data_IF_430304591183
#
_entry.id   IF_430304591183
#
_cell.length_a   1.000
_cell.length_b   1.000
_cell.length_c   1.000
_cell.angle_alpha   90.00
_cell.angle_beta   90.00
_cell.angle_gamma   90.00
#
_symmetry.space_group_name_H-M   'P 1'
#
loop_
_entity.id
_entity.type
_entity.pdbx_description
1 polymer ?
#
# COMPACT_ATOMS: atom_id res chain seq x y z
N UNK A 1 8.18 -40.00 -76.19
CA UNK A 1 7.26 -38.92 -76.59
C UNK A 1 7.84 -37.81 -75.62
N UNK A 2 9.03 -36.92 -75.72
CA UNK A 2 9.16 -35.19 -75.37
C UNK A 2 9.10 -34.91 -73.96
N UNK A 3 10.03 -34.60 -73.70
CA UNK A 3 10.78 -33.14 -73.53
C UNK A 3 11.09 -33.06 -71.69
N UNK A 4 12.25 -33.23 -71.33
CA UNK A 4 13.11 -31.70 -71.20
C UNK A 4 12.85 -30.74 -70.50
N UNK A 5 13.39 -29.83 -69.70
CA UNK A 5 13.55 -28.04 -69.15
C UNK A 5 13.44 -28.28 -67.52
N UNK A 6 14.38 -28.20 -66.96
CA UNK A 6 15.62 -27.25 -66.73
C UNK A 6 15.89 -26.90 -64.98
N UNK A 7 17.42 -27.04 -64.44
CA UNK A 7 18.05 -26.06 -65.33
C UNK A 7 19.43 -26.01 -63.91
N UNK A 8 20.99 -26.67 -64.56
CA UNK A 8 21.86 -26.44 -63.11
C UNK A 8 22.67 -25.12 -63.50
N UNK A 9 22.46 -24.32 -62.91
CA UNK A 9 23.52 -23.22 -62.68
C UNK A 9 24.36 -22.95 -61.27
N UNK A 10 25.68 -23.34 -62.23
CA UNK A 10 27.01 -23.52 -61.26
C UNK A 10 27.34 -21.70 -61.43
N UNK A 11 27.70 -21.54 -59.86
CA UNK A 11 28.40 -19.83 -59.92
C UNK A 11 29.60 -19.78 -58.87
N UNK A 12 31.00 -20.43 -58.79
CA UNK A 12 32.33 -20.22 -58.70
C UNK A 12 32.50 -18.48 -58.91
N UNK A 13 33.34 -18.04 -57.48
CA UNK A 13 34.34 -16.91 -58.02
C UNK A 13 34.19 -15.80 -58.26
N UNK A 14 34.10 -14.23 -57.13
CA UNK A 14 35.61 -13.80 -57.82
C UNK A 14 35.67 -12.47 -56.73
N UNK A 15 36.37 -12.61 -56.03
CA UNK A 15 36.80 -11.46 -55.32
C UNK A 15 36.78 -9.92 -55.57
N UNK A 16 37.48 -8.55 -55.18
CA UNK A 16 38.09 -8.44 -53.95
C UNK A 16 37.38 -7.05 -53.16
N UNK A 17 38.20 -6.47 -52.14
CA UNK A 17 37.84 -4.98 -52.32
C UNK A 17 37.78 -4.68 -50.54
N UNK A 18 39.14 -4.74 -49.85
CA UNK A 18 39.89 -3.90 -48.91
C UNK A 18 38.95 -2.68 -48.17
N UNK A 19 38.54 -2.26 -47.12
CA UNK A 19 38.33 -0.87 -46.41
C UNK A 19 38.99 -1.15 -45.03
N UNK A 20 40.17 -0.36 -44.92
CA UNK A 20 40.83 0.18 -43.59
C UNK A 20 40.60 1.10 -43.77
N UNK A 21 39.58 1.34 -42.32
CA UNK A 21 39.44 2.48 -41.51
C UNK A 21 40.45 2.58 -40.42
N UNK A 22 41.33 3.34 -40.59
CA UNK A 22 41.76 4.57 -39.36
C UNK A 22 41.01 5.53 -38.95
N UNK A 23 41.07 5.25 -37.50
CA UNK A 23 40.68 7.11 -36.90
C UNK A 23 41.44 6.18 -35.61
N UNK A 24 42.54 7.45 -35.19
CA UNK A 24 43.17 7.47 -34.60
C UNK A 24 42.82 7.97 -33.00
N UNK A 25 44.20 8.16 -31.97
CA UNK A 25 44.14 8.60 -31.03
C UNK A 25 44.05 10.22 -31.19
N UNK A 26 42.93 10.79 -30.81
CA UNK A 26 43.20 12.48 -29.85
C UNK A 26 43.32 12.01 -28.36
N UNK A 27 44.45 12.57 -27.92
CA UNK A 27 44.80 12.89 -26.54
C UNK A 27 45.15 14.49 -26.61
N UNK A 28 44.01 14.87 -25.75
CA UNK A 28 44.76 15.71 -24.07
C UNK A 28 45.09 17.37 -24.68
N UNK A 29 44.41 18.12 -23.93
CA UNK A 29 44.50 19.77 -22.96
C UNK A 29 43.63 20.79 -24.58
N UNK A 30 42.94 21.50 -23.37
CA UNK A 30 43.04 22.46 -22.56
C UNK A 30 41.76 22.94 -22.25
N UNK A 31 41.55 23.07 -20.65
CA UNK A 31 40.38 23.50 -19.98
C UNK A 31 40.56 23.22 -18.51
N UNK A 32 41.32 23.99 -17.92
CA UNK A 32 41.83 23.98 -16.31
C UNK A 32 40.77 24.77 -16.13
N UNK A 33 39.15 24.19 -15.87
CA UNK A 33 38.66 24.97 -15.04
C UNK A 33 38.64 24.41 -13.36
N UNK A 34 38.86 24.99 -12.60
CA UNK A 34 38.98 25.10 -10.76
C UNK A 34 37.48 24.02 -10.40
N UNK A 35 37.72 23.17 -10.74
CA UNK A 35 37.15 22.15 -9.77
C UNK A 35 36.77 22.20 -8.30
N UNK A 36 36.47 22.72 -7.51
CA UNK A 36 36.33 22.98 -6.14
C UNK A 36 36.25 21.65 -5.68
N UNK A 37 36.98 20.85 -4.85
CA UNK A 37 37.20 19.47 -4.77
C UNK A 37 35.96 19.68 -3.18
N UNK A 38 34.98 19.85 -3.86
CA UNK A 38 33.52 18.82 -2.99
C UNK A 38 34.10 17.53 -3.01
N UNK A 39 34.27 16.37 -1.99
CA UNK A 39 34.25 15.25 -1.95
C UNK A 39 33.16 14.69 -2.85
N UNK A 40 33.76 13.99 -3.75
CA UNK A 40 32.71 13.79 -4.57
C UNK A 40 32.32 12.61 -4.17
N UNK A 41 31.06 12.43 -3.50
CA UNK A 41 30.17 11.30 -3.07
C UNK A 41 30.26 10.57 -4.17
N UNK A 42 30.72 9.20 -4.04
CA UNK A 42 30.92 8.00 -4.64
C UNK A 42 28.94 7.67 -5.78
N UNK A 43 28.99 8.53 -6.89
CA UNK A 43 27.85 8.00 -7.22
C UNK A 43 26.85 6.62 -7.65
N UNK A 44 28.31 5.78 -7.76
CA UNK A 44 27.91 4.31 -8.24
C UNK A 44 26.48 3.35 -7.49
N UNK A 45 26.80 3.36 -6.24
CA UNK A 45 25.62 3.07 -5.32
C UNK A 45 24.19 4.05 -6.03
N UNK A 46 23.86 5.14 -6.24
CA UNK A 46 22.67 5.49 -7.15
C UNK A 46 22.58 5.27 -8.54
N UNK A 47 23.76 4.73 -9.13
CA UNK A 47 23.42 4.31 -10.55
C UNK A 47 23.33 2.67 -10.26
N UNK A 48 23.69 2.32 -9.53
CA UNK A 48 23.38 0.59 -9.33
C UNK A 48 21.67 0.42 -8.97
N UNK A 49 21.85 1.12 -8.25
CA UNK A 49 20.60 1.29 -7.39
C UNK A 49 19.19 1.76 -8.48
N UNK A 50 19.62 2.55 -9.26
CA UNK A 50 18.22 3.04 -10.31
C UNK A 50 18.43 1.94 -11.29
N UNK A 51 19.50 1.33 -11.88
CA UNK A 51 19.49 0.03 -12.75
C UNK A 51 18.85 -1.30 -12.21
N UNK A 52 18.92 -1.34 -10.94
CA UNK A 52 18.32 -2.31 -10.24
C UNK A 52 16.99 -2.11 -9.93
N UNK A 53 16.44 -0.94 -10.05
CA UNK A 53 15.05 -0.60 -9.57
C UNK A 53 14.60 -0.48 -10.78
N UNK A 54 15.17 -0.01 -12.58
CA UNK A 54 14.39 -0.07 -13.52
C UNK A 54 14.52 -1.62 -14.18
N UNK A 55 14.87 -2.63 -13.58
CA UNK A 55 15.02 -3.86 -14.00
C UNK A 55 13.79 -4.77 -13.32
N UNK A 56 13.22 -4.26 -11.80
CA UNK A 56 12.40 -4.96 -11.01
C UNK A 56 11.31 -4.12 -11.77
N UNK A 57 11.04 -2.78 -11.98
CA UNK A 57 9.88 -2.35 -12.73
C UNK A 57 9.54 -3.44 -14.25
N UNK A 58 10.55 -3.83 -14.85
CA UNK A 58 10.17 -4.95 -16.06
C UNK A 58 9.96 -5.99 -15.39
N UNK A 59 10.51 -6.30 -14.33
CA UNK A 59 10.05 -8.00 -13.87
C UNK A 59 8.84 -7.96 -13.35
N UNK A 60 8.22 -6.79 -12.36
CA UNK A 60 6.99 -6.79 -12.10
C UNK A 60 6.02 -6.92 -13.16
N UNK A 61 6.13 -6.65 -14.23
CA UNK A 61 5.03 -7.06 -15.05
C UNK A 61 4.62 -8.39 -15.84
N UNK A 62 5.93 -8.78 -15.90
CA UNK A 62 5.70 -10.34 -16.00
C UNK A 62 5.11 -11.43 -14.41
N UNK A 63 4.98 -10.76 -13.23
CA UNK A 63 4.75 -11.55 -12.40
C UNK A 63 2.85 -11.04 -12.27
N UNK A 64 2.85 -9.60 -12.86
CA UNK A 64 1.60 -9.64 -12.56
C UNK A 64 1.01 -10.20 -14.11
N UNK A 65 1.65 -10.67 -14.80
CA UNK A 65 1.12 -11.36 -15.88
C UNK A 65 0.25 -12.87 -14.95
N UNK A 66 1.42 -12.72 -14.44
CA UNK A 66 0.91 -14.93 -13.31
C UNK A 66 0.23 -14.33 -12.92
N UNK A 67 -0.40 -13.58 -11.92
CA UNK A 67 -1.22 -12.98 -10.86
C UNK A 67 -2.97 -12.65 -12.14
N UNK A 68 -2.52 -11.79 -13.02
CA UNK A 68 -3.87 -11.18 -13.73
C UNK A 68 -3.93 -12.87 -14.66
N UNK A 69 -3.35 -13.66 -14.66
CA UNK A 69 -3.56 -15.39 -15.75
C UNK A 69 -4.88 -15.77 -14.49
N UNK A 70 -4.93 -15.71 -13.21
CA UNK A 70 -6.17 -16.00 -12.56
C UNK A 70 -7.25 -15.34 -12.75
N UNK A 71 -7.10 -14.13 -12.92
CA UNK A 71 -7.97 -13.40 -13.00
C UNK A 71 -9.26 -13.32 -14.35
N UNK A 72 -10.21 -12.35 -13.69
CA UNK A 72 -11.17 -12.16 -14.99
C UNK A 72 -11.02 -10.80 -15.63
N UNK A 73 -11.72 -10.29 -16.77
CA UNK A 73 -11.15 -9.62 -17.77
C UNK A 73 -11.28 -7.92 -17.02
N UNK A 74 -12.01 -7.87 -15.91
CA UNK A 74 -12.55 -6.45 -15.44
C UNK A 74 -11.04 -6.40 -14.33
N UNK A 75 -10.71 -7.37 -13.61
CA UNK A 75 -9.90 -7.76 -12.95
C UNK A 75 -8.28 -7.05 -13.07
N UNK A 76 -8.25 -7.61 -14.42
CA UNK A 76 -6.96 -7.78 -15.01
C UNK A 76 -6.85 -6.27 -15.71
N UNK A 77 -7.85 -5.30 -16.15
CA UNK A 77 -7.81 -4.15 -16.51
C UNK A 77 -7.57 -3.48 -14.84
N UNK A 78 -8.02 -3.21 -13.92
CA UNK A 78 -7.57 -2.59 -13.25
C UNK A 78 -6.21 -3.34 -12.22
N UNK A 79 -5.69 -3.88 -12.43
CA UNK A 79 -4.48 -4.53 -12.26
C UNK A 79 -3.56 -4.22 -12.49
N UNK A 80 -3.76 -3.74 -14.23
CA UNK A 80 -3.15 -3.15 -15.54
C UNK A 80 -2.82 -1.74 -14.93
N UNK A 81 -4.31 -1.45 -15.09
CA UNK A 81 -3.94 0.72 -14.57
C UNK A 81 -2.67 0.35 -13.54
N UNK A 82 -3.62 -0.01 -11.89
CA UNK A 82 -2.35 0.02 -10.95
C UNK A 82 -1.36 -0.22 -11.09
N UNK A 83 -0.54 -1.69 -12.10
CA UNK A 83 0.48 -1.82 -12.49
C UNK A 83 1.17 -0.52 -13.64
N UNK A 84 0.70 -0.26 -14.28
CA UNK A 84 0.91 1.26 -14.93
C UNK A 84 1.31 2.20 -13.95
N UNK A 85 0.85 2.72 -13.21
CA UNK A 85 0.93 3.76 -12.27
C UNK A 85 2.48 3.50 -11.30
N UNK A 86 2.30 2.08 -10.99
CA UNK A 86 3.18 1.84 -9.84
C UNK A 86 4.44 1.73 -11.47
N UNK A 87 4.93 1.47 -11.69
CA UNK A 87 5.79 1.44 -12.84
C UNK A 87 6.68 2.64 -13.08
N UNK A 88 5.58 3.68 -13.27
CA UNK A 88 5.66 5.34 -13.56
C UNK A 88 6.55 5.83 -12.84
N UNK A 89 5.61 5.26 -11.26
CA UNK A 89 6.17 6.09 -10.25
C UNK A 89 7.38 5.96 -9.71
N UNK A 90 7.88 4.15 -10.58
CA UNK A 90 9.31 3.65 -9.71
C UNK A 90 10.30 4.44 -11.35
N UNK A 91 10.30 4.86 -12.30
CA UNK A 91 10.64 5.26 -13.29
C UNK A 91 10.69 6.55 -12.89
N UNK A 92 9.49 7.84 -12.41
CA UNK A 92 9.79 8.97 -12.14
C UNK A 92 10.74 8.73 -11.06
N UNK A 93 10.79 8.11 -10.15
CA UNK A 93 11.89 8.22 -8.88
C UNK A 93 13.10 7.83 -9.68
N UNK A 94 13.48 6.99 -10.30
CA UNK A 94 15.06 6.98 -10.85
C UNK A 94 15.00 8.16 -11.47
N UNK A 95 14.72 8.49 -12.35
CA UNK A 95 14.66 9.88 -13.15
C UNK A 95 15.10 11.21 -12.04
N UNK A 96 14.14 11.47 -11.07
CA UNK A 96 14.27 12.34 -10.31
C UNK A 96 16.03 12.01 -9.20
N UNK A 97 16.25 10.85 -9.21
CA UNK A 97 17.10 10.86 -8.75
C UNK A 97 18.69 10.68 -9.01
N UNK A 98 18.53 10.44 -10.69
CA UNK A 98 19.45 10.39 -11.49
C UNK A 98 19.88 12.30 -12.02
N UNK A 99 18.68 13.06 -11.82
CA UNK A 99 18.79 14.72 -12.58
C UNK A 99 19.19 15.43 -11.29
N UNK A 100 18.60 14.78 -10.13
CA UNK A 100 18.97 15.05 -8.77
C UNK A 100 20.84 15.27 -8.44
N UNK A 101 21.22 13.98 -9.37
CA UNK A 101 23.03 13.98 -8.72
C UNK A 101 23.68 14.66 -10.02
N UNK A 102 23.16 13.98 -11.28
CA UNK A 102 23.92 14.05 -12.39
C UNK A 102 23.02 15.94 -14.07
N UNK A 103 22.13 16.65 -12.92
CA UNK A 103 21.81 17.57 -13.52
C UNK A 103 21.44 16.95 -15.44
N UNK A 104 21.68 17.51 -16.31
CA UNK A 104 21.46 17.03 -17.63
C UNK A 104 22.21 16.36 -18.34
N UNK A 105 23.25 15.73 -17.32
CA UNK A 105 24.00 14.52 -17.73
C UNK A 105 23.68 13.74 -17.42
N UNK A 106 22.36 13.19 -16.34
CA UNK A 106 22.08 11.81 -15.80
C UNK A 106 21.55 10.94 -17.09
N UNK A 107 21.37 11.15 -18.43
CA UNK A 107 21.30 10.28 -19.40
C UNK A 107 22.56 9.70 -19.68
N UNK A 108 23.50 10.58 -20.11
CA UNK A 108 24.73 9.87 -20.67
C UNK A 108 25.70 9.27 -19.37
N UNK A 109 25.23 9.41 -17.90
CA UNK A 109 25.81 8.66 -17.17
C UNK A 109 25.11 7.65 -17.35
N UNK A 110 23.62 7.67 -16.75
CA UNK A 110 23.51 6.31 -16.30
C UNK A 110 23.41 5.16 -18.06
N UNK A 111 23.35 5.77 -19.31
CA UNK A 111 23.99 5.00 -19.84
C UNK A 111 25.19 4.21 -20.60
N UNK A 112 26.25 5.25 -20.15
CA UNK A 112 27.76 4.61 -19.91
C UNK A 112 27.73 3.66 -18.59
N UNK A 113 27.32 3.78 -17.29
CA UNK A 113 27.16 3.17 -16.05
C UNK A 113 26.91 2.02 -16.77
N UNK A 114 25.38 1.59 -17.49
CA UNK A 114 24.68 0.64 -17.83
C UNK A 114 25.98 -0.60 -18.80
N UNK A 115 26.22 0.52 -20.08
CA UNK A 115 27.49 -0.83 -20.58
C UNK A 115 28.59 -0.86 -20.19
N UNK A 116 29.01 -0.16 -19.03
CA UNK A 116 29.93 -0.71 -18.58
C UNK A 116 29.45 -1.83 -17.25
N UNK A 117 28.61 -1.47 -16.79
CA UNK A 117 28.71 -2.60 -15.58
C UNK A 117 27.89 -3.79 -16.39
N UNK A 118 27.25 -3.93 -17.51
CA UNK A 118 26.96 -5.02 -18.56
C UNK A 118 28.48 -5.94 -18.96
N UNK A 119 29.42 -5.03 -19.35
CA UNK A 119 30.15 -5.84 -20.00
C UNK A 119 30.91 -6.35 -19.08
N UNK A 120 31.65 -5.23 -17.99
CA UNK A 120 32.10 -6.06 -17.05
C UNK A 120 31.78 -7.51 -16.24
N UNK A 121 30.25 -7.39 -16.18
CA UNK A 121 29.04 -8.66 -15.55
C UNK A 121 29.80 -9.99 -16.85
N UNK A 122 29.55 -9.82 -17.92
CA UNK A 122 30.18 -10.80 -19.10
C UNK A 122 31.16 -11.43 -19.24
N UNK A 123 32.12 -10.05 -19.09
CA UNK A 123 33.18 -10.92 -18.73
C UNK A 123 34.02 -11.09 -17.51
N UNK A 124 32.67 -10.92 -16.45
CA UNK A 124 33.66 -11.72 -15.17
C UNK A 124 34.59 -11.02 -14.73
N UNK A 125 34.66 -9.55 -14.62
CA UNK A 125 35.95 -8.77 -14.32
C UNK A 125 35.70 -9.19 -12.64
N UNK A 126 36.98 -9.14 -12.11
CA UNK A 126 36.66 -9.21 -10.49
C UNK A 126 37.36 -7.73 -9.92
N UNK A 127 37.95 -6.90 -10.90
CA UNK A 127 38.88 -5.61 -10.65
C UNK A 127 36.83 -4.60 -10.42
N UNK A 128 36.28 -4.73 -11.46
CA UNK A 128 35.17 -4.03 -11.77
C UNK A 128 34.13 -4.30 -10.27
N UNK A 129 34.10 -5.72 -10.17
CA UNK A 129 33.48 -6.19 -8.77
C UNK A 129 33.68 -5.76 -7.52
N UNK A 130 35.21 -5.54 -7.31
CA UNK A 130 35.72 -5.64 -6.34
C UNK A 130 35.58 -4.10 -6.08
N UNK A 131 35.79 -2.99 -7.04
CA UNK A 131 35.76 -1.52 -6.87
C UNK A 131 33.91 -1.32 -6.79
N UNK A 132 33.16 -1.82 -7.07
CA UNK A 132 31.94 -2.07 -7.40
C UNK A 132 31.54 -2.01 -5.69
N UNK A 133 31.91 -3.77 -5.18
CA UNK A 133 31.70 -3.86 -3.66
C UNK A 133 32.21 -2.57 -2.63
N UNK A 134 33.03 -2.54 -3.08
CA UNK A 134 33.68 -1.33 -2.40
C UNK A 134 32.46 0.37 -2.35
N UNK A 135 32.65 0.50 -3.11
CA UNK A 135 31.73 1.67 -3.75
C UNK A 135 29.92 1.69 -2.66
N UNK A 136 29.67 0.37 -2.76
CA UNK A 136 28.41 -0.25 -2.06
C UNK A 136 28.55 -0.36 -1.03
N UNK A 137 29.33 -0.07 -0.26
CA UNK A 137 30.85 -0.88 1.13
C UNK A 137 29.85 -2.14 1.52
N UNK A 138 29.92 -3.25 0.73
CA UNK A 138 29.32 -4.77 0.53
C UNK A 138 30.26 -5.23 1.46
N UNK A 139 30.12 -5.74 2.92
CA UNK A 139 30.67 -6.40 3.60
C UNK A 139 30.19 -7.67 3.99
N UNK A 140 30.69 -8.85 3.67
CA UNK A 140 32.05 -9.32 2.92
C UNK A 140 32.16 -8.88 1.32
N UNK A 141 33.11 -8.69 1.32
CA UNK A 141 33.42 -8.49 -0.49
C UNK A 141 32.60 -9.12 -0.97
N UNK A 142 32.39 -9.02 -2.27
CA UNK A 142 31.09 -9.85 -3.22
C UNK A 142 32.27 -10.91 -4.20
N UNK A 143 31.97 -12.08 -3.77
CA UNK A 143 32.88 -13.26 -4.56
C UNK A 143 32.44 -13.29 -6.07
N UNK A 144 30.91 -12.62 -6.47
CA UNK A 144 30.41 -12.93 -8.16
C UNK A 144 29.21 -11.79 -7.95
N UNK A 145 29.43 -11.73 -9.26
CA UNK A 145 28.16 -10.37 -9.67
C UNK A 145 27.08 -10.95 -8.70
N UNK A 146 26.13 -12.02 -9.01
CA UNK A 146 25.36 -12.88 -8.15
C UNK A 146 25.21 -12.36 -6.86
N UNK A 147 26.35 -12.86 -5.97
CA UNK A 147 26.72 -11.98 -4.83
C UNK A 147 26.73 -10.60 -4.51
N UNK A 148 26.84 -9.53 -5.70
CA UNK A 148 26.79 -8.41 -5.46
C UNK A 148 25.13 -8.41 -5.44
N UNK A 149 24.72 -8.62 -6.43
CA UNK A 149 23.18 -8.45 -6.38
C UNK A 149 21.99 -8.64 -5.48
N UNK A 150 22.69 -10.11 -4.65
CA UNK A 150 21.50 -10.30 -3.66
C UNK A 150 22.08 -9.36 -2.31
N UNK A 151 23.32 -8.32 -2.31
CA UNK A 151 23.87 -7.90 -1.34
C UNK A 151 23.03 -6.49 -1.61
N UNK A 152 23.16 -5.96 -3.36
CA UNK A 152 22.44 -4.67 -3.17
C UNK A 152 20.75 -4.82 -2.75
N UNK A 153 20.17 -5.80 -3.70
CA UNK A 153 18.96 -6.08 -2.85
C UNK A 153 18.55 -6.38 -1.56
N UNK A 154 19.51 -6.71 -0.80
CA UNK A 154 19.17 -7.03 0.40
C UNK A 154 19.50 -5.52 1.36
N UNK A 155 20.47 -4.71 0.64
CA UNK A 155 20.60 -3.90 1.67
C UNK A 155 20.36 -2.35 1.25
N UNK A 156 20.37 -2.33 -0.29
CA UNK A 156 19.95 -0.90 -0.33
C UNK A 156 18.35 -1.16 -1.02
N UNK A 157 18.21 -1.77 -1.75
CA UNK A 157 16.65 -1.79 -1.98
C UNK A 157 15.57 -3.04 -1.38
N UNK A 158 16.09 -3.23 -0.31
CA UNK A 158 14.72 -4.03 0.44
C UNK A 158 13.53 -2.80 0.71
N UNK A 159 13.57 -1.59 1.01
CA UNK A 159 12.19 -1.31 0.77
C UNK A 159 11.69 -1.63 -0.37
N UNK A 160 12.20 -0.45 -1.44
CA UNK A 160 11.54 -1.06 -2.79
C UNK A 160 10.83 -2.45 -2.97
N UNK A 161 11.92 -3.76 -2.78
CA UNK A 161 11.77 -4.98 -3.05
C UNK A 161 10.28 -5.62 -1.61
N UNK A 162 10.10 -4.82 -0.53
CA UNK A 162 9.12 -5.02 0.18
C UNK A 162 7.96 -4.35 -0.13
N UNK A 163 8.05 -3.36 -0.93
CA UNK A 163 6.99 -2.66 -1.39
C UNK A 163 6.20 -3.32 -2.87
N UNK A 164 6.95 -3.44 -3.75
CA UNK A 164 6.40 -4.04 -4.59
C UNK A 164 6.26 -5.74 -4.40
N UNK A 165 6.86 -6.60 -3.22
CA UNK A 165 6.55 -7.66 -2.77
C UNK A 165 4.63 -7.47 -2.35
N UNK A 166 4.77 -6.38 -1.51
CA UNK A 166 3.46 -5.73 -1.07
C UNK A 166 2.37 -6.14 -1.91
N UNK A 167 2.65 -5.38 -3.31
CA UNK A 167 1.74 -4.55 -4.33
C UNK A 167 1.06 -6.36 -4.76
N UNK A 168 2.03 -7.08 -5.26
CA UNK A 168 1.95 -8.72 -5.59
C UNK A 168 1.09 -9.12 -4.59
N UNK A 169 1.27 -8.99 -3.82
CA UNK A 169 1.05 -9.74 -2.65
C UNK A 169 -0.68 -9.51 -2.48
N UNK A 170 -1.14 -7.91 -2.20
CA UNK A 170 -2.12 -7.36 -2.22
C UNK A 170 -2.86 -7.85 -3.59
N UNK A 171 -2.89 -7.77 -4.86
CA UNK A 171 -3.32 -7.98 -5.82
C UNK A 171 -3.65 -9.24 -6.38
N UNK A 172 -2.50 -10.46 -5.57
CA UNK A 172 -3.03 -12.23 -5.42
C UNK A 172 -4.58 -11.87 -4.52
N UNK A 173 -4.22 -11.70 -3.17
CA UNK A 173 -5.30 -11.79 -2.29
C UNK A 173 -6.29 -11.09 -2.53
N UNK A 174 -6.39 -10.02 -3.41
CA UNK A 174 -7.67 -8.95 -4.02
C UNK A 174 -8.37 -9.82 -5.13
N UNK A 175 -8.11 -10.60 -5.73
CA UNK A 175 -8.28 -11.45 -7.02
C UNK A 175 -9.06 -12.83 -6.12
N UNK A 176 -8.44 -13.13 -5.35
CA UNK A 176 -9.08 -14.68 -4.61
C UNK A 176 -9.92 -14.03 -3.58
N UNK A 177 -9.77 -12.68 -3.19
CA UNK A 177 -11.45 -12.33 -2.58
C UNK A 177 -12.44 -11.72 -3.46
N UNK A 178 -12.37 -11.56 -4.94
CA UNK A 178 -13.50 -10.98 -5.43
C UNK A 178 -13.74 -12.41 -6.02
N UNK A 179 -13.20 -13.53 -6.10
CA UNK A 179 -14.04 -14.51 -6.61
C UNK A 179 -14.77 -15.15 -5.26
N UNK A 180 -14.57 -14.55 -4.16
CA UNK A 180 -15.40 -15.10 -2.95
C UNK A 180 -16.77 -14.46 -2.83
N UNK A 181 -16.27 -12.99 -3.18
CA UNK A 181 -17.19 -11.52 -3.03
C UNK A 181 -17.36 -10.88 -3.88
N UNK A 182 -18.24 -10.79 -4.65
CA UNK A 182 -19.10 -10.07 -5.87
C UNK A 182 -19.23 -8.60 -5.53
N UNK A 183 -19.14 -8.13 -4.28
CA UNK A 183 -18.94 -6.58 -3.82
C UNK A 183 -18.00 -6.08 -3.04
N UNK A 184 -16.31 -6.45 -3.79
CA UNK A 184 -15.20 -6.48 -3.15
C UNK A 184 -15.17 -4.40 -3.51
N UNK A 185 -14.22 -4.14 -2.91
CA UNK A 185 -13.94 -2.76 -3.24
C UNK A 185 -12.93 -3.07 -4.34
N UNK A 186 -12.64 -1.69 -5.45
CA UNK A 186 -12.00 -1.42 -6.69
C UNK A 186 -10.01 -1.62 -6.05
N UNK A 187 -9.79 -2.13 -6.94
CA UNK A 187 -8.38 -2.46 -6.52
C UNK A 187 -7.32 -1.51 -5.95
N UNK A 188 -7.44 0.11 -6.43
CA UNK A 188 -7.28 0.99 -6.43
C UNK A 188 -7.54 1.47 -5.09
N UNK A 189 -8.64 1.48 -4.43
CA UNK A 189 -9.61 1.39 -2.89
C UNK A 189 -8.54 0.79 -2.18
N UNK A 190 -8.70 -0.85 -2.17
CA UNK A 190 -7.73 -1.57 -1.94
C UNK A 190 -6.02 -1.40 -1.63
N UNK A 191 -5.65 -1.09 -2.35
CA UNK A 191 -4.08 -0.74 -2.17
C UNK A 191 -4.31 0.59 -1.20
N UNK A 192 -5.49 1.59 -1.37
CA UNK A 192 -4.97 2.37 -0.27
C UNK A 192 -5.40 2.48 0.99
N UNK A 193 -6.05 0.97 1.69
CA UNK A 193 -6.36 0.90 2.56
C UNK A 193 -5.41 0.61 3.88
N UNK A 194 -4.51 0.14 3.19
CA UNK A 194 -3.01 -0.12 3.79
C UNK A 194 -2.37 1.51 4.14
N UNK A 195 -2.75 2.46 4.02
CA UNK A 195 -2.00 3.79 4.27
C UNK A 195 -3.28 4.57 5.06
N UNK A 196 -4.47 3.93 5.27
CA UNK A 196 -5.25 4.50 6.75
C UNK A 196 -4.66 4.37 7.77
N UNK A 197 -4.31 5.50 8.82
CA UNK A 197 -3.53 5.86 10.18
C UNK A 197 -4.82 4.79 11.20
N UNK A 198 -4.29 4.24 12.18
CA UNK A 198 -5.11 3.38 13.27
C UNK A 198 -5.68 4.02 13.39
N UNK A 199 -7.36 3.83 13.52
CA UNK A 199 -8.49 4.93 13.77
C UNK A 199 -8.18 4.74 15.25
N UNK A 200 -8.29 6.07 15.82
CA UNK A 200 -8.30 6.16 17.36
C UNK A 200 -9.66 5.78 17.77
N UNK A 201 -9.72 5.55 19.06
CA UNK A 201 -10.75 4.91 19.28
C UNK A 201 -11.72 6.13 19.74
N UNK A 202 -13.25 6.34 19.14
CA UNK A 202 -13.62 7.47 19.50
C UNK A 202 -13.90 7.67 20.97
N UNK A 203 -13.59 8.68 22.17
CA UNK A 203 -13.86 8.63 23.75
C UNK A 203 -15.82 8.00 23.65
N UNK A 204 -16.10 7.33 24.33
CA UNK A 204 -17.02 7.48 25.10
C UNK A 204 -17.43 7.85 26.12
N UNK A 205 -18.13 8.90 25.57
CA UNK A 205 -18.42 10.10 26.68
C UNK A 205 -19.38 9.30 27.69
N UNK A 206 -18.94 9.40 29.17
CA UNK A 206 -19.38 9.42 30.01
C UNK A 206 -20.74 9.55 30.51
N UNK A 207 -21.88 8.63 30.20
CA UNK A 207 -23.60 9.32 30.72
C UNK A 207 -23.41 9.70 32.10
N UNK A 208 -23.59 11.25 32.15
CA UNK A 208 -23.82 11.50 33.70
C UNK A 208 -25.16 11.20 34.51
N UNK A 209 -24.84 10.08 35.06
CA UNK A 209 -26.00 10.22 36.43
C UNK A 209 -26.87 11.11 36.63
N UNK A 210 -27.87 11.22 36.83
CA UNK A 210 -28.65 12.18 37.30
C UNK A 210 -28.78 11.37 38.97
N UNK A 211 -28.71 12.02 40.29
CA UNK A 211 -28.63 11.96 41.01
C UNK A 211 -30.67 11.60 41.67
N UNK A 212 -31.26 10.86 42.24
CA UNK A 212 -32.22 10.42 42.34
C UNK A 212 -32.75 10.68 44.06
N UNK A 213 -31.83 11.42 44.18
CA UNK A 213 -31.78 12.05 45.91
C UNK A 213 -32.24 13.65 46.16
N UNK A 214 -32.23 14.05 44.64
CA UNK A 214 -32.68 15.76 44.76
C UNK A 214 -33.95 16.03 45.17
N UNK A 215 -35.07 15.00 44.53
CA UNK A 215 -35.99 15.44 44.69
C UNK A 215 -37.25 14.65 45.94
N UNK A 216 -36.07 14.32 46.73
CA UNK A 216 -37.08 14.09 48.27
C UNK A 216 -37.45 15.37 49.05
N UNK A 217 -36.87 16.45 48.66
CA UNK A 217 -36.91 17.71 49.55
C UNK A 217 -37.56 18.89 49.35
N UNK A 218 -38.94 18.06 49.36
CA UNK A 218 -40.71 18.80 49.29
C UNK A 218 -40.36 19.62 51.29
N UNK A 219 -40.34 20.84 51.02
CA UNK A 219 -40.70 21.24 52.55
C UNK A 219 -42.25 21.01 53.05
N UNK A 220 -42.50 20.36 53.98
CA UNK A 220 -44.04 19.82 54.55
C UNK A 220 -44.32 21.45 54.87
N UNK A 221 -45.64 22.11 54.32
CA UNK A 221 -46.20 23.18 54.87
C UNK A 221 -46.54 22.98 56.26
N UNK A 222 -46.16 23.98 57.47
CA UNK A 222 -46.52 24.04 58.73
C UNK A 222 -47.58 23.78 58.68
N UNK A 223 -48.36 23.53 59.61
CA UNK A 223 -49.72 23.07 60.29
C UNK A 223 -50.15 24.68 60.91
N UNK A 224 -51.57 24.91 60.16
CA UNK A 224 -51.97 26.26 60.87
C UNK A 224 -53.32 25.75 61.86
N UNK A 225 -53.24 25.92 63.37
CA UNK A 225 -54.25 25.55 63.63
C UNK A 225 -55.14 26.06 63.89
N UNK A 226 -56.43 25.31 63.33
CA UNK A 226 -57.56 26.17 63.14
C UNK A 226 -58.28 26.57 64.49
N UNK A 227 -58.37 27.84 64.29
CA UNK A 227 -59.92 28.59 64.90
C UNK A 227 -61.06 27.81 65.27
N UNK A 228 -61.41 27.32 66.41
CA UNK A 228 -62.54 26.90 66.22
C UNK A 228 -63.92 27.77 66.31
N UNK A 229 -64.25 28.16 64.74
CA UNK A 229 -65.60 28.77 64.78
C UNK A 229 -66.86 28.03 65.01
N UNK A 230 -67.76 28.40 65.34
CA UNK A 230 -69.29 28.14 65.84
C UNK A 230 -70.08 27.61 63.94
N UNK A 231 -69.87 26.11 63.95
CA UNK A 231 -70.58 25.55 62.92
C UNK A 231 -71.67 24.73 62.88
N UNK A 232 -72.72 24.95 62.48
CA UNK A 232 -74.18 24.58 62.67
C UNK A 232 -73.80 23.51 61.55
N UNK A 233 -74.73 21.95 62.32
CA UNK A 233 -74.44 20.52 62.13
C UNK A 233 -74.62 20.16 61.12
N UNK A 234 -75.30 20.74 60.19
CA UNK A 234 -75.74 20.60 58.57
C UNK A 234 -74.93 20.64 58.22
N UNK A 235 -74.11 21.88 58.21
CA UNK A 235 -73.10 21.90 57.13
C UNK A 235 -71.90 21.25 56.80
N UNK A 236 -71.56 20.67 58.57
CA UNK A 236 -70.14 20.35 58.66
C UNK A 236 -70.47 18.67 58.15
N UNK A 237 -71.92 17.76 57.76
CA UNK A 237 -71.63 16.74 56.70
C UNK A 237 -71.69 17.41 55.34
N UNK A 238 -72.27 18.34 54.68
CA UNK A 238 -71.76 18.96 53.37
C UNK A 238 -70.04 19.41 53.24
N UNK A 239 -69.62 19.84 54.43
CA UNK A 239 -68.39 19.60 54.36
C UNK A 239 -67.32 18.37 54.14
N UNK A 240 -67.94 17.98 54.94
CA UNK A 240 -67.40 16.21 55.23
C UNK A 240 -67.42 15.46 53.66
N UNK A 241 -68.57 15.38 53.19
CA UNK A 241 -68.87 14.97 51.71
C UNK A 241 -68.09 15.68 50.64
N UNK A 242 -68.04 17.03 50.76
CA UNK A 242 -66.67 17.21 49.71
C UNK A 242 -65.48 17.00 50.03
N UNK A 243 -65.02 16.48 51.05
CA UNK A 243 -63.68 16.40 51.83
C UNK A 243 -63.53 14.87 51.31
N UNK A 244 -64.36 14.36 51.35
CA UNK A 244 -64.65 12.63 50.97
C UNK A 244 -64.32 13.06 49.63
N UNK A 245 -65.48 13.49 48.64
CA UNK A 245 -64.72 13.40 46.86
C UNK A 245 -63.49 14.33 46.90
N UNK A 246 -63.28 15.19 46.74
CA UNK A 246 -61.31 15.73 47.40
C UNK A 246 -60.38 14.98 47.68
N UNK A 247 -60.85 13.96 48.44
CA UNK A 247 -59.62 12.81 48.95
C UNK A 247 -59.86 11.78 47.68
N UNK A 248 -61.33 11.79 47.40
CA UNK A 248 -61.09 10.33 45.98
C UNK A 248 -60.50 10.64 44.82
N UNK A 249 -60.50 12.43 44.87
CA UNK A 249 -60.16 12.79 43.60
C UNK A 249 -58.45 13.17 43.54
N UNK A 250 -57.91 13.41 44.74
CA UNK A 250 -56.49 13.40 44.97
C UNK A 250 -55.89 11.90 45.13
N UNK A 251 -56.73 10.45 45.99
CA UNK A 251 -56.30 9.54 45.68
C UNK A 251 -56.02 8.76 44.12
N UNK A 252 -57.13 9.22 43.24
CA UNK A 252 -57.39 8.97 41.80
C UNK A 252 -56.28 9.29 41.17
N UNK A 253 -55.90 11.08 41.17
CA UNK A 253 -54.49 11.49 40.87
C UNK A 253 -53.10 11.15 41.29
N UNK A 254 -53.78 10.51 42.26
CA UNK A 254 -52.24 9.84 43.10
C UNK A 254 -51.98 8.60 42.47
N UNK A 255 -52.78 8.03 42.03
CA UNK A 255 -52.90 6.80 41.20
C UNK A 255 -52.26 6.64 40.21
N UNK A 256 -53.14 7.79 39.07
CA UNK A 256 -52.63 8.03 37.59
C UNK A 256 -51.25 8.16 37.47
N UNK A 257 -50.91 9.38 38.67
CA UNK A 257 -49.01 9.53 38.70
C UNK A 257 -48.64 8.53 38.98
N UNK A 258 -48.36 7.56 39.88
CA UNK A 258 -48.51 6.65 39.96
C UNK A 258 -47.85 5.45 38.89
N UNK A 259 -49.14 5.08 38.17
CA UNK A 259 -49.24 4.55 36.30
C UNK A 259 -48.66 5.12 35.60
N UNK A 260 -48.39 6.30 35.72
CA UNK A 260 -47.53 7.12 34.58
C UNK A 260 -45.97 6.94 35.13
N UNK A 261 -46.01 6.96 36.37
CA UNK A 261 -44.30 6.67 36.73
C UNK A 261 -43.73 5.28 35.98
N UNK A 262 -44.33 4.49 36.66
CA UNK A 262 -44.11 3.23 36.09
C UNK A 262 -44.04 2.87 34.62
N UNK A 263 -44.72 3.46 33.99
CA UNK A 263 -44.74 2.71 32.68
C UNK A 263 -43.75 4.00 32.10
N UNK A 264 -43.45 4.72 32.05
CA UNK A 264 -42.05 5.82 32.14
C UNK A 264 -41.31 5.27 32.79
N UNK A 265 -41.03 4.54 33.84
CA UNK A 265 -39.63 3.74 33.75
C UNK A 265 -39.58 2.50 33.39
N UNK A 266 -40.52 1.63 32.98
CA UNK A 266 -40.71 0.71 31.83
C UNK A 266 -40.28 1.10 30.62
N UNK A 267 -40.45 1.87 29.74
CA UNK A 267 -40.42 2.93 28.44
C UNK A 267 -38.78 3.23 28.91
N UNK A 268 -38.20 3.51 29.96
CA UNK A 268 -36.71 3.56 29.70
C UNK A 268 -35.97 2.42 29.98
N UNK A 269 -36.56 1.51 30.97
CA UNK A 269 -35.86 0.06 30.86
C UNK A 269 -35.68 -0.60 29.74
N UNK A 270 -36.90 -0.56 28.97
CA UNK A 270 -36.53 -1.05 27.37
C UNK A 270 -35.84 -0.41 26.47
N UNK A 271 -36.15 1.27 26.67
CA UNK A 271 -35.02 1.60 25.50
C UNK A 271 -33.42 1.54 26.12
N UNK A 272 -33.28 1.39 27.50
CA UNK A 272 -32.05 0.78 27.72
C UNK A 272 -31.78 -0.71 27.21
N UNK A 273 -32.35 -1.43 27.29
CA UNK A 273 -32.08 -2.54 26.88
C UNK A 273 -32.13 -2.97 25.46
N UNK A 274 -32.52 -1.94 24.58
CA UNK A 274 -32.52 -1.61 23.01
C UNK A 274 -31.12 -1.33 22.53
N UNK A 275 -31.02 -0.19 23.60
CA UNK A 275 -29.46 0.22 23.34
C UNK A 275 -28.53 -0.53 23.79
N UNK A 276 -28.48 -1.51 24.54
CA UNK A 276 -27.26 -2.91 24.74
C UNK A 276 -27.45 -3.43 24.64
N UNK A 277 -28.72 -3.90 23.98
CA UNK A 277 -28.31 -5.12 22.87
C UNK A 277 -27.86 -4.64 21.42
N UNK A 278 -27.75 -3.37 21.01
CA UNK A 278 -27.67 -2.75 19.81
C UNK A 278 -25.68 -2.43 19.97
N UNK A 279 -25.82 -1.96 21.42
CA UNK A 279 -24.29 -1.95 21.40
C UNK A 279 -23.21 -3.56 21.29
N UNK A 280 -23.83 -4.37 21.95
CA UNK A 280 -23.35 -5.62 21.82
C UNK A 280 -23.63 -6.80 20.84
N UNK A 281 -24.43 -5.75 19.77
CA UNK A 281 -24.42 -6.01 18.10
C UNK A 281 -23.08 -5.59 17.61
N UNK A 282 -23.54 -4.39 17.64
CA UNK A 282 -22.16 -3.55 17.23
C UNK A 282 -21.10 -4.17 17.52
N UNK A 283 -20.36 -4.53 18.64
CA UNK A 283 -19.31 -4.87 19.44
C UNK A 283 -19.03 -6.17 18.65
N UNK A 284 -20.11 -7.44 18.16
CA UNK A 284 -20.35 -8.34 18.34
C UNK A 284 -19.17 -8.34 16.25
N UNK A 285 -20.17 -7.49 15.45
CA UNK A 285 -19.69 -7.01 13.90
C UNK A 285 -18.12 -6.49 14.12
N UNK A 286 -18.32 -5.75 14.94
CA UNK A 286 -16.52 -5.22 14.78
C UNK A 286 -15.53 -6.12 15.23
N UNK A 287 -15.89 -6.81 16.71
CA UNK A 287 -15.25 -8.09 16.70
C UNK A 287 -14.71 -9.42 15.27
N UNK A 288 -15.76 -9.92 14.53
CA UNK A 288 -15.79 -10.47 13.68
C UNK A 288 -15.08 -9.81 12.39
N UNK A 289 -15.22 -8.55 12.07
CA UNK A 289 -14.49 -7.47 11.05
C UNK A 289 -13.02 -7.25 11.74
N UNK A 290 -13.12 -7.29 12.88
CA UNK A 290 -11.32 -7.59 13.51
C UNK A 290 -10.34 -8.71 12.97
N UNK A 291 -11.52 -10.02 13.12
CA UNK A 291 -10.33 -11.37 13.28
C UNK A 291 -10.99 -11.55 11.37
N UNK A 292 -11.63 -11.01 10.36
CA UNK A 292 -10.91 -10.76 9.23
C UNK A 292 -10.38 -9.76 9.01
N UNK A 293 -10.01 -9.01 8.83
CA UNK A 293 -8.99 -7.91 9.06
C UNK A 293 -7.52 -8.87 9.49
N UNK A 294 -7.68 -9.44 10.38
CA UNK A 294 -6.24 -10.06 11.13
C UNK A 294 -5.62 -11.19 10.03
N UNK A 295 -6.96 -12.00 9.35
CA UNK A 295 -6.83 -13.35 8.71
C UNK A 295 -6.26 -12.90 7.59
N UNK A 296 -7.08 -11.86 6.25
CA UNK A 296 -6.19 -10.66 5.78
C UNK A 296 -4.98 -10.76 5.67
N UNK A 297 -5.05 -9.70 6.66
CA UNK A 297 -3.12 -9.25 6.85
C UNK A 297 -2.27 -10.48 7.02
N UNK A 298 -2.68 -11.81 7.61
CA UNK A 298 -1.92 -12.52 7.54
C UNK A 298 -1.83 -13.03 6.21
N UNK A 299 -2.61 -13.18 5.42
CA UNK A 299 -2.63 -14.04 4.05
C UNK A 299 -1.79 -13.28 3.17
N UNK A 300 -2.00 -12.06 3.61
CA UNK A 300 -0.78 -10.83 2.98
C UNK A 300 0.46 -11.01 3.42
N UNK A 301 0.81 -11.04 4.44
CA UNK A 301 2.35 -11.50 5.29
C UNK A 301 2.99 -12.44 4.65
N UNK A 302 2.27 -13.70 4.33
CA UNK A 302 2.39 -14.96 4.02
C UNK A 302 2.88 -14.86 2.65
N UNK A 303 2.14 -14.17 1.89
CA UNK A 303 2.14 -14.16 -0.05
C UNK A 303 3.53 -12.65 0.02
N UNK A 304 3.69 -11.98 0.94
CA UNK A 304 4.63 -11.24 0.67
C UNK A 304 6.00 -11.50 1.03
N UNK A 305 6.22 -12.49 1.65
CA UNK A 305 7.44 -13.32 1.94
C UNK A 305 7.80 -14.22 0.86
N UNK A 306 6.83 -14.96 0.46
CA UNK A 306 6.50 -15.77 -1.14
C UNK A 306 7.19 -14.92 -1.96
N UNK A 307 6.59 -13.58 -2.65
CA UNK A 307 6.81 -12.86 -3.40
C UNK A 307 8.45 -12.15 -3.31
N UNK A 308 8.33 -11.89 -1.81
CA UNK A 308 9.96 -11.32 -1.43
C UNK A 308 11.27 -11.95 -2.03
N UNK A 309 10.68 -13.29 -1.39
CA UNK A 309 11.72 -14.39 -2.11
C UNK A 309 11.60 -14.53 -3.63
N UNK A 310 11.12 -14.54 -4.03
CA UNK A 310 10.83 -14.66 -5.60
C UNK A 310 11.72 -13.81 -6.09
N UNK A 311 11.15 -12.40 -6.02
CA UNK A 311 12.12 -10.91 -6.66
C UNK A 311 12.89 -11.41 -6.40
N UNK A 312 13.91 -11.47 -5.24
CA UNK A 312 15.06 -12.04 -4.81
C UNK A 312 15.95 -13.11 -5.67
N UNK A 313 15.62 -14.18 -5.66
CA UNK A 313 15.83 -15.08 -6.54
C UNK A 313 16.10 -14.63 -7.75
N UNK A 314 14.98 -14.11 -8.64
CA UNK A 314 14.84 -13.30 -10.24
C UNK A 314 15.71 -12.27 -10.55
N UNK A 315 15.84 -11.05 -9.36
CA UNK A 315 16.79 -10.35 -9.78
C UNK A 315 18.05 -11.54 -9.47
N UNK A 316 18.56 -11.78 -8.73
CA UNK A 316 19.68 -12.74 -8.74
C UNK A 316 19.74 -14.24 -9.95
N UNK A 317 19.03 -14.45 -10.96
CA UNK A 317 18.79 -15.51 -11.69
C UNK A 317 18.45 -14.61 -13.30
N UNK A 318 17.73 -13.73 -13.61
CA UNK A 318 17.36 -12.91 -14.45
C UNK A 318 18.13 -12.29 -15.45
N UNK A 319 19.58 -11.69 -14.41
CA UNK A 319 20.31 -11.10 -14.96
C UNK A 319 21.58 -11.80 -15.32
N UNK A 320 21.95 -13.03 -14.80
CA UNK A 320 22.45 -13.86 -15.17
C UNK A 320 21.88 -14.75 -16.85
N UNK A 321 20.92 -15.17 -17.10
CA UNK A 321 20.13 -15.79 -17.67
C UNK A 321 19.42 -14.95 -19.29
N UNK A 322 18.96 -13.51 -18.89
CA UNK A 322 19.10 -12.16 -19.78
C UNK A 322 20.41 -12.35 -20.44
N UNK A 323 21.41 -11.64 -19.79
CA UNK A 323 22.95 -11.78 -19.90
C UNK A 323 23.58 -13.07 -20.77
N UNK A 324 23.02 -14.16 -20.86
CA UNK A 324 23.24 -15.43 -21.52
C UNK A 324 22.55 -15.72 -23.60
N UNK A 325 21.28 -15.81 -22.76
CA UNK A 325 20.11 -15.94 -24.43
C UNK A 325 19.53 -15.04 -24.64
N UNK A 326 19.57 -13.72 -24.48
CA UNK A 326 18.13 -12.68 -24.79
C UNK A 326 19.23 -11.77 -24.99
N UNK A 327 20.49 -11.23 -24.22
CA UNK A 327 21.40 -10.14 -24.36
C UNK A 327 22.56 -9.94 -24.96
N UNK A 328 22.78 -11.09 -25.99
CA UNK A 328 24.14 -11.46 -26.73
C UNK A 328 25.16 -10.15 -27.49
N UNK A 329 24.60 -9.04 -27.59
CA UNK A 329 25.07 -7.48 -28.13
C UNK A 329 25.00 -6.38 -27.42
N UNK A 330 23.84 -6.55 -26.47
CA UNK A 330 23.11 -5.52 -25.55
C UNK A 330 23.67 -5.03 -24.63
N UNK A 331 24.47 -4.73 -24.60
CA UNK A 331 24.97 -3.56 -23.04
C UNK A 331 24.44 -2.18 -23.36
N UNK A 332 25.02 -1.55 -24.57
CA UNK A 332 23.97 -0.69 -24.91
C UNK A 332 22.82 -0.39 -25.68
N UNK A 333 22.56 -1.37 -26.30
CA UNK A 333 20.79 -1.72 -26.43
C UNK A 333 19.69 -1.52 -24.78
N UNK A 334 20.45 -2.22 -24.49
CA UNK A 334 19.39 -2.08 -22.90
C UNK A 334 19.62 -0.91 -22.25
N UNK A 335 20.60 -0.27 -22.14
CA UNK A 335 21.36 1.38 -21.78
C UNK A 335 19.78 2.19 -22.29
N UNK A 336 20.12 2.07 -23.70
CA UNK A 336 19.26 3.04 -24.66
C UNK A 336 17.81 2.45 -24.25
N UNK A 337 17.22 1.33 -23.83
CA UNK A 337 15.66 1.52 -23.86
C UNK A 337 15.66 1.40 -22.09
N UNK A 338 16.41 1.31 -21.22
CA UNK A 338 16.22 2.00 -20.05
C UNK A 338 16.38 3.23 -19.73
N UNK A 339 17.84 4.13 -20.72
CA UNK A 339 16.98 5.63 -20.82
C UNK A 339 15.51 6.12 -21.72
N UNK A 340 15.22 5.12 -22.69
CA UNK A 340 14.34 5.66 -23.24
C UNK A 340 12.85 5.36 -22.59
N UNK A 341 12.91 4.46 -21.77
CA UNK A 341 11.63 3.99 -20.61
C UNK A 341 11.82 4.94 -19.44
N UNK A 342 12.82 5.84 -18.93
CA UNK A 342 13.35 6.41 -17.63
C UNK A 342 12.83 7.99 -18.36
N UNK A 343 13.66 8.08 -19.17
CA UNK A 343 13.75 9.99 -19.58
C UNK A 343 12.67 10.60 -21.07
N UNK A 344 12.72 9.58 -21.69
CA UNK A 344 11.60 10.00 -23.11
C UNK A 344 9.82 9.78 -22.47
N UNK A 345 9.53 8.59 -22.14
CA UNK A 345 7.86 9.37 -21.83
C UNK A 345 7.97 9.94 -20.74
N UNK A 346 7.08 11.55 -21.02
CA UNK A 346 6.11 12.31 -20.92
C UNK A 346 5.32 12.18 -19.46
#
# INVERSE_FOLDING_TARGET
MINSSLDSCNMQDVFPGRFLVLLALASVLCGAGEVSAVATKDSRPMLVTSYYRYLMGNELEGYCKEVMAKADDGQKKEIGEALAETKQACFLRIKKDLQGEFGDRAQEEFTSFISAYTSAEKEGNKEYLKEMGNALAVAPAPGSYDALRGSVTAKLMKGDVDSLAGFLSDAEVWVQLKKKEKNTVPFKAWLSRQAAPAVKPVPVQPVKKTDPLRDAEVPVPALKDEEVGDVNPVDAFGEMRKARRQRAMEESKAGMQQVAKEREAAERDEAARKQEAASAEAEALKAQANKIAAVEKEAIEQSKDTWGARLNNIIGSTVSAAGGAFFGGIGARAGQEAVRAIFDKK
#
